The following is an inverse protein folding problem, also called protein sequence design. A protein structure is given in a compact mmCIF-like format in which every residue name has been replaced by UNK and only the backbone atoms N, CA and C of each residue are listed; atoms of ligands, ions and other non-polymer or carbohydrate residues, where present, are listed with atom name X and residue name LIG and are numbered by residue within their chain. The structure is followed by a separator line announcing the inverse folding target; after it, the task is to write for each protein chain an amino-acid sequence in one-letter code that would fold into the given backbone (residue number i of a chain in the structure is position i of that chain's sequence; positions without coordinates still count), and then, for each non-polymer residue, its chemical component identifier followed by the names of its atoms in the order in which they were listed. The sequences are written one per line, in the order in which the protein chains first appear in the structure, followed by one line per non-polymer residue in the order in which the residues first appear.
data_IF_872738816254
#
_entry.id   IF_872738816254
#
_cell.length_a   1.000
_cell.length_b   1.000
_cell.length_c   1.000
_cell.angle_alpha   90.00
_cell.angle_beta   90.00
_cell.angle_gamma   90.00
#
_symmetry.space_group_name_H-M   'P 1'
#
loop_
_entity.id
_entity.type
_entity.pdbx_description
1 polymer ?
#
# COMPACT_ATOMS: atom_id res chain seq x y z
N UNK A 1 -22.34 -35.37 -5.98
CA UNK A 1 -21.87 -35.15 -4.56
C UNK A 1 -22.67 -35.05 -3.36
N UNK A 2 -23.54 -34.70 -3.44
CA UNK A 2 -24.53 -34.51 -1.87
C UNK A 2 -25.32 -35.18 -2.11
N UNK A 3 -24.91 -36.58 -2.01
CA UNK A 3 -25.87 -38.26 -1.69
C UNK A 3 -26.14 -38.00 -0.03
N UNK A 4 -27.58 -39.64 -0.20
CA UNK A 4 -28.14 -39.60 1.00
C UNK A 4 -29.28 -39.15 1.57
N UNK A 5 -29.10 -37.67 1.54
CA UNK A 5 -30.95 -37.12 1.93
C UNK A 5 -31.24 -36.24 0.61
N UNK A 6 -30.73 -36.15 -0.62
CA UNK A 6 -31.71 -35.64 -2.08
C UNK A 6 -31.74 -36.74 -2.49
N UNK A 7 -32.70 -36.53 -3.20
CA UNK A 7 -33.26 -37.18 -3.62
C UNK A 7 -33.57 -36.51 -5.90
N UNK A 8 -32.55 -35.33 -5.57
CA UNK A 8 -32.76 -35.01 -7.52
C UNK A 8 -31.14 -34.52 -7.11
N UNK A 9 -30.28 -34.49 -8.50
CA UNK A 9 -29.43 -33.80 -8.67
C UNK A 9 -29.08 -31.80 -8.55
N UNK A 10 -28.10 -31.55 -8.64
CA UNK A 10 -27.94 -30.12 -8.06
C UNK A 10 -27.81 -29.77 -10.02
N UNK A 11 -29.08 -28.47 -10.27
CA UNK A 11 -29.53 -28.11 -11.43
C UNK A 11 -27.87 -27.41 -11.87
N UNK A 12 -27.50 -27.77 -13.14
CA UNK A 12 -26.56 -27.54 -13.70
C UNK A 12 -25.83 -25.97 -13.65
N UNK A 13 -26.74 -24.81 -13.76
CA UNK A 13 -27.17 -23.47 -13.69
C UNK A 13 -26.67 -23.15 -12.20
N UNK A 14 -27.63 -23.80 -11.20
CA UNK A 14 -26.73 -23.77 -9.67
C UNK A 14 -25.17 -24.61 -9.11
N UNK A 15 -25.04 -25.21 -10.24
CA UNK A 15 -23.82 -25.41 -9.42
C UNK A 15 -22.93 -24.74 -10.41
N UNK A 16 -22.83 -23.89 -11.19
CA UNK A 16 -21.83 -22.93 -11.60
C UNK A 16 -22.36 -21.58 -11.37
N UNK A 17 -23.23 -21.12 -10.92
CA UNK A 17 -23.83 -20.14 -9.85
C UNK A 17 -22.90 -19.86 -8.46
N UNK A 18 -22.61 -21.47 -8.29
CA UNK A 18 -22.21 -21.62 -6.62
C UNK A 18 -21.06 -21.86 -6.38
N UNK A 19 -20.22 -22.30 -7.80
CA UNK A 19 -18.73 -22.62 -8.11
C UNK A 19 -17.72 -21.14 -7.49
N UNK A 20 -16.70 -21.35 -7.36
CA UNK A 20 -15.81 -20.45 -6.47
C UNK A 20 -14.20 -20.79 -7.25
N UNK A 21 -14.66 -21.96 -7.92
CA UNK A 21 -12.73 -22.22 -8.14
C UNK A 21 -12.28 -21.10 -9.07
N UNK A 22 -12.95 -20.62 -10.21
CA UNK A 22 -12.83 -19.66 -11.36
C UNK A 22 -12.16 -18.66 -10.47
N UNK A 23 -11.99 -18.45 -9.03
CA UNK A 23 -11.29 -16.99 -8.53
C UNK A 23 -10.32 -17.43 -7.35
N UNK A 24 -10.96 -19.12 -6.20
CA UNK A 24 -10.09 -19.03 -5.54
C UNK A 24 -9.09 -20.15 -5.81
N UNK A 25 -8.66 -21.17 -7.15
CA UNK A 25 -7.62 -21.77 -7.28
C UNK A 25 -6.64 -20.73 -7.07
N UNK A 26 -6.69 -19.52 -7.13
CA UNK A 26 -5.29 -18.87 -6.71
C UNK A 26 -4.28 -19.12 -5.52
N UNK A 27 -5.52 -19.58 -4.51
CA UNK A 27 -4.70 -19.75 -3.08
C UNK A 27 -4.70 -21.56 -3.22
N UNK A 28 -4.32 -22.72 -4.25
CA UNK A 28 -4.27 -23.50 -4.25
C UNK A 28 -2.63 -23.64 -3.31
N UNK A 29 -1.51 -22.63 -3.66
CA UNK A 29 -0.99 -23.09 -2.66
C UNK A 29 -0.86 -22.91 -0.62
N UNK A 30 -1.77 -22.29 -0.36
CA UNK A 30 -2.42 -21.87 0.89
C UNK A 30 -2.89 -23.43 1.81
N UNK A 31 -3.64 -23.70 0.31
CA UNK A 31 -5.06 -24.71 0.52
C UNK A 31 -3.70 -26.59 0.72
N UNK A 32 -2.90 -26.60 0.22
CA UNK A 32 -2.18 -27.46 0.02
C UNK A 32 -1.28 -27.39 1.67
N UNK A 33 -0.88 -26.59 1.80
CA UNK A 33 -0.35 -26.27 3.04
C UNK A 33 -0.83 -26.57 4.32
N UNK A 34 -2.24 -25.94 4.08
CA UNK A 34 -3.08 -26.36 5.41
C UNK A 34 -3.25 -27.76 5.29
N UNK A 35 -3.44 -28.40 4.21
CA UNK A 35 -3.96 -29.63 4.56
C UNK A 35 -2.65 -30.46 4.76
N UNK A 36 -1.34 -30.31 4.14
CA UNK A 36 0.01 -31.00 4.50
C UNK A 36 -0.47 -30.40 6.04
N UNK A 37 -0.17 -29.42 7.05
CA UNK A 37 -0.20 -29.39 8.76
C UNK A 37 -0.87 -30.20 9.16
N UNK A 38 -2.65 -30.21 8.41
CA UNK A 38 -3.67 -31.14 8.90
C UNK A 38 -3.43 -32.71 9.22
N UNK A 39 -2.45 -32.95 7.90
CA UNK A 39 -2.72 -34.72 8.08
C UNK A 39 -1.12 -34.89 8.82
N UNK A 40 -0.69 -34.10 8.85
CA UNK A 40 0.55 -34.38 9.96
C UNK A 40 0.33 -34.28 11.29
N UNK A 41 -0.43 -33.14 11.93
CA UNK A 41 -1.45 -33.23 12.74
C UNK A 41 -2.14 -34.59 13.52
N UNK A 42 -2.98 -34.92 12.36
CA UNK A 42 -3.88 -36.31 12.30
C UNK A 42 -2.89 -37.02 12.75
N UNK A 43 -1.61 -37.83 12.39
CA UNK A 43 -0.82 -38.31 12.17
C UNK A 43 0.00 -38.56 14.15
N UNK A 44 0.28 -37.43 14.49
CA UNK A 44 0.74 -36.98 15.50
C UNK A 44 -0.27 -37.36 16.71
N UNK A 45 -1.53 -37.58 16.57
CA UNK A 45 -2.48 -37.73 17.69
C UNK A 45 -3.20 -39.16 17.52
N UNK A 46 -2.46 -40.31 16.36
CA UNK A 46 -2.59 -41.55 16.17
C UNK A 46 -4.43 -41.23 15.19
N UNK A 47 -5.03 -40.31 14.64
CA UNK A 47 -6.39 -40.76 13.72
C UNK A 47 -5.48 -40.86 12.39
N UNK A 48 -4.43 -40.35 12.01
CA UNK A 48 -3.78 -41.62 10.64
C UNK A 48 -2.39 -42.04 10.93
N UNK A 49 -1.90 -42.94 10.61
CA UNK A 49 -1.11 -43.71 10.57
C UNK A 49 0.26 -42.90 9.66
N UNK A 50 1.53 -43.22 10.38
CA UNK A 50 2.94 -42.39 9.95
C UNK A 50 2.06 -42.50 7.88
N UNK A 51 2.70 -43.94 7.79
CA UNK A 51 2.06 -44.42 5.86
C UNK A 51 1.27 -43.47 5.34
N UNK A 52 -0.17 -43.04 5.73
CA UNK A 52 -0.93 -42.80 5.72
C UNK A 52 -0.93 -40.78 5.55
N UNK A 53 -0.11 -40.50 6.34
CA UNK A 53 0.09 -39.12 6.25
C UNK A 53 1.25 -39.21 5.29
N UNK A 54 2.15 -39.67 4.89
CA UNK A 54 2.96 -39.79 3.64
C UNK A 54 2.66 -39.66 2.52
N UNK A 55 1.73 -40.75 2.47
CA UNK A 55 1.06 -40.83 0.85
C UNK A 55 -0.10 -39.32 0.65
N UNK A 56 -0.73 -38.86 1.72
CA UNK A 56 -1.19 -37.58 1.63
C UNK A 56 -0.16 -37.06 1.13
N UNK A 57 0.84 -36.25 2.08
CA UNK A 57 1.77 -35.60 1.63
C UNK A 57 2.67 -35.50 0.80
N UNK A 58 2.92 -36.44 -0.23
CA UNK A 58 3.31 -37.06 -1.41
C UNK A 58 2.28 -36.52 -2.46
N UNK A 59 1.16 -36.74 -1.92
CA UNK A 59 0.02 -36.63 -3.23
C UNK A 59 -0.06 -35.42 -3.52
N UNK A 60 -0.53 -34.63 -2.70
CA UNK A 60 -0.50 -33.19 -2.24
C UNK A 60 0.72 -32.59 -2.68
N UNK A 61 2.12 -32.86 -2.95
CA UNK A 61 2.92 -32.12 -3.51
C UNK A 61 3.48 -32.43 -4.75
N UNK A 62 2.89 -33.70 -5.01
CA UNK A 62 2.24 -33.63 -6.58
C UNK A 62 1.57 -33.43 -7.43
N UNK A 63 0.32 -32.94 -6.45
CA UNK A 63 -1.21 -31.89 -7.20
C UNK A 63 -0.22 -30.73 -7.54
N UNK A 64 0.36 -29.80 -6.51
CA UNK A 64 1.05 -28.96 -6.58
C UNK A 64 2.01 -28.75 -7.71
N UNK A 65 2.97 -29.49 -7.59
CA UNK A 65 3.80 -29.77 -9.09
C UNK A 65 2.74 -29.51 -10.60
N UNK A 66 1.24 -30.53 -10.66
CA UNK A 66 0.89 -30.66 -11.43
C UNK A 66 0.22 -29.10 -11.79
N UNK A 67 -0.07 -28.15 -10.53
CA UNK A 67 -0.90 -27.16 -10.95
C UNK A 67 0.27 -26.22 -11.08
N UNK A 68 1.53 -25.90 -10.57
CA UNK A 68 2.70 -25.22 -11.43
C UNK A 68 3.24 -25.29 -12.73
N UNK A 69 2.99 -26.34 -13.23
CA UNK A 69 3.44 -26.83 -14.84
C UNK A 69 2.33 -26.70 -15.72
N UNK A 70 1.17 -26.29 -14.65
CA UNK A 70 -0.03 -25.94 -16.05
C UNK A 70 -1.15 -27.31 -16.71
N UNK A 71 -0.61 -28.50 -15.21
CA UNK A 71 -1.73 -29.40 -16.16
C UNK A 71 -1.97 -30.05 -15.29
N UNK A 72 -2.62 -29.83 -14.12
CA UNK A 72 -3.86 -29.54 -13.35
C UNK A 72 -4.72 -29.03 -14.13
N UNK A 73 -6.02 -29.69 -14.36
CA UNK A 73 -7.78 -29.07 -14.62
C UNK A 73 -8.47 -28.82 -13.56
N UNK A 74 -8.62 -27.66 -13.75
CA UNK A 74 -9.83 -27.16 -12.83
C UNK A 74 -10.97 -27.00 -12.67
N UNK A 75 -11.93 -27.92 -12.25
CA UNK A 75 -13.14 -27.88 -12.68
C UNK A 75 -14.25 -27.54 -11.88
N UNK A 76 -15.58 -27.22 -12.20
CA UNK A 76 -16.25 -26.24 -11.94
C UNK A 76 -17.08 -27.31 -11.14
N UNK A 77 -17.80 -28.23 -11.80
CA UNK A 77 -18.90 -29.40 -11.17
C UNK A 77 -18.15 -30.15 -9.79
N UNK A 78 -16.65 -29.34 -9.48
CA UNK A 78 -16.08 -29.96 -8.46
C UNK A 78 -16.11 -28.42 -7.42
N UNK A 79 -16.81 -27.64 -7.75
CA UNK A 79 -17.20 -26.16 -6.93
C UNK A 79 -15.79 -25.57 -6.91
N UNK A 80 -15.19 -25.94 -5.88
CA UNK A 80 -13.82 -24.89 -5.02
C UNK A 80 -12.44 -25.50 -5.36
N UNK A 81 -11.68 -25.01 -5.02
CA UNK A 81 -10.08 -25.44 -5.18
C UNK A 81 -9.86 -26.62 -4.37
N UNK A 82 -10.88 -26.92 -2.79
CA UNK A 82 -10.30 -27.83 -2.41
C UNK A 82 -10.99 -28.80 -2.51
N UNK A 83 -12.36 -28.81 -2.96
CA UNK A 83 -12.85 -29.97 -3.44
C UNK A 83 -11.90 -30.96 -4.94
N UNK A 84 -11.33 -29.60 -5.58
CA UNK A 84 -10.81 -29.93 -6.64
C UNK A 84 -9.48 -30.99 -6.55
N UNK A 85 -8.70 -29.97 -5.38
CA UNK A 85 -7.25 -31.02 -5.04
C UNK A 85 -7.58 -32.28 -4.00
N UNK A 86 -8.97 -32.04 -3.17
CA UNK A 86 -9.23 -33.75 -2.99
C UNK A 86 -9.75 -34.18 -3.74
N UNK A 87 -10.14 -34.28 -4.69
CA UNK A 87 -10.91 -35.25 -5.76
C UNK A 87 -9.12 -35.73 -6.48
N UNK A 88 -8.62 -34.80 -6.68
CA UNK A 88 -7.21 -35.39 -7.01
C UNK A 88 -6.56 -36.29 -6.48
N UNK A 89 -6.34 -35.84 -5.31
CA UNK A 89 -5.75 -36.34 -4.17
C UNK A 89 -6.25 -37.86 -4.20
N UNK A 90 -7.65 -37.88 -4.28
CA UNK A 90 -8.30 -39.29 -3.78
C UNK A 90 -8.19 -40.43 -5.13
N UNK A 91 -8.20 -39.97 -6.15
CA UNK A 91 -7.79 -40.44 -7.57
C UNK A 91 -6.72 -41.10 -7.85
N UNK A 92 -5.45 -40.54 -6.73
CA UNK A 92 -4.31 -41.01 -7.00
C UNK A 92 -3.82 -42.08 -5.76
N UNK A 93 -4.27 -41.76 -4.68
CA UNK A 93 -4.59 -42.86 -3.48
C UNK A 93 -5.56 -42.90 -2.76
N UNK A 94 -6.37 -42.90 -3.79
CA UNK A 94 -7.40 -44.03 -3.08
C UNK A 94 -8.25 -43.31 -1.88
N UNK A 95 -8.85 -44.54 -1.00
CA UNK A 95 -9.41 -44.24 0.46
C UNK A 95 -8.39 -43.56 1.29
N UNK A 96 -7.48 -43.67 1.61
CA UNK A 96 -6.22 -42.56 2.11
C UNK A 96 -6.59 -40.79 1.97
N UNK A 97 -6.39 -40.98 0.73
CA UNK A 97 -6.70 -39.68 0.46
C UNK A 97 -8.46 -38.80 0.79
N UNK A 98 -9.41 -39.61 1.45
CA UNK A 98 -10.47 -39.50 1.67
C UNK A 98 -10.68 -39.68 3.29
N UNK A 99 -9.35 -39.54 3.91
CA UNK A 99 -9.18 -39.18 4.84
C UNK A 99 -8.37 -37.74 5.64
N UNK A 100 -8.22 -37.30 4.70
CA UNK A 100 -7.55 -36.28 4.93
C UNK A 100 -8.48 -34.87 5.16
N UNK A 101 -10.15 -35.09 4.83
CA UNK A 101 -10.88 -34.32 5.79
C UNK A 101 -11.10 -34.31 7.20
N UNK A 102 -10.95 -35.88 7.97
CA UNK A 102 -11.51 -35.88 9.26
C UNK A 102 -11.05 -35.07 9.94
N UNK A 103 -12.04 -34.74 10.75
CA UNK A 103 -11.80 -33.24 12.05
C UNK A 103 -11.75 -31.95 11.62
N UNK A 104 -11.85 -31.46 10.23
CA UNK A 104 -12.09 -30.21 9.45
C UNK A 104 -13.35 -30.51 8.99
N UNK A 105 -13.80 -29.32 8.56
CA UNK A 105 -14.83 -28.45 7.71
C UNK A 105 -14.35 -27.77 6.77
N UNK A 106 -15.18 -27.34 5.47
CA UNK A 106 -14.69 -26.37 4.57
C UNK A 106 -14.76 -25.10 5.03
N UNK A 107 -15.65 -24.67 6.02
CA UNK A 107 -15.79 -23.21 6.83
C UNK A 107 -14.18 -22.93 7.66
N UNK A 108 -13.57 -23.89 8.26
CA UNK A 108 -12.43 -23.58 8.62
C UNK A 108 -11.24 -23.64 8.09
N UNK A 109 -11.38 -24.65 6.65
CA UNK A 109 -10.42 -24.91 5.79
C UNK A 109 -10.06 -23.33 4.65
N UNK A 110 -11.48 -22.80 4.62
CA UNK A 110 -11.39 -21.20 3.73
C UNK A 110 -10.80 -20.49 4.76
N UNK A 111 -11.28 -20.70 5.54
CA UNK A 111 -10.87 -19.46 6.81
C UNK A 111 -9.15 -19.38 7.11
N UNK A 112 -8.55 -20.71 7.11
CA UNK A 112 -6.94 -20.93 6.99
C UNK A 112 -6.44 -20.00 6.06
N UNK A 113 -7.05 -20.83 4.76
CA UNK A 113 -6.54 -20.31 3.31
C UNK A 113 -6.49 -18.75 3.10
N UNK A 114 -7.58 -18.03 3.18
CA UNK A 114 -7.62 -16.54 2.78
C UNK A 114 -6.55 -15.88 4.18
N UNK A 115 -6.26 -16.58 5.65
CA UNK A 115 -5.44 -15.89 6.26
C UNK A 115 -4.02 -16.29 6.03
N UNK A 116 -4.04 -17.35 5.56
CA UNK A 116 -2.53 -17.71 5.05
C UNK A 116 -2.23 -16.73 3.57
N UNK A 117 -2.98 -16.43 2.94
CA UNK A 117 -2.78 -15.63 1.42
C UNK A 117 -2.45 -14.32 1.97
N UNK A 118 -3.59 -13.77 2.82
CA UNK A 118 -3.57 -12.37 2.86
C UNK A 118 -1.98 -11.60 3.58
N UNK A 119 -1.92 -13.21 4.70
CA UNK A 119 0.16 -12.77 5.42
C UNK A 119 0.45 -12.63 4.48
N UNK A 120 0.71 -13.64 3.50
CA UNK A 120 1.73 -13.72 2.30
C UNK A 120 1.75 -12.67 1.23
N UNK A 121 0.49 -11.77 1.15
CA UNK A 121 0.53 -11.01 0.15
C UNK A 121 0.58 -9.44 0.95
N UNK A 122 0.37 -9.82 2.66
CA UNK A 122 1.35 -8.43 2.98
C UNK A 122 2.17 -8.23 2.98
N UNK A 123 3.32 -10.02 3.36
CA UNK A 123 4.47 -9.74 3.24
C UNK A 123 5.21 -9.24 1.94
N UNK A 124 4.55 -9.41 0.59
CA UNK A 124 5.27 -9.58 -0.60
C UNK A 124 4.84 -7.62 -0.67
N UNK A 125 3.60 -7.03 -0.20
CA UNK A 125 3.48 -5.45 -0.33
C UNK A 125 4.63 -4.91 0.98
N UNK A 126 4.82 -4.83 1.99
CA UNK A 126 5.71 -4.55 2.71
C UNK A 126 7.03 -4.49 1.97
N UNK A 127 7.58 -5.40 1.47
CA UNK A 127 8.49 -5.39 0.33
C UNK A 127 8.59 -4.68 -0.53
N UNK A 128 7.47 -4.09 -1.28
CA UNK A 128 7.60 -3.09 -2.63
C UNK A 128 7.64 -1.86 -1.78
N UNK A 129 6.60 -1.67 -0.54
CA UNK A 129 6.63 -0.44 0.09
C UNK A 129 8.16 0.03 0.22
N UNK A 130 9.38 -0.49 0.99
CA UNK A 130 10.39 -0.81 1.40
C UNK A 130 11.07 -0.44 0.42
N UNK A 131 11.30 -0.67 -1.08
CA UNK A 131 11.44 -0.87 -2.19
C UNK A 131 11.16 0.91 -2.55
N UNK A 132 10.13 0.99 -2.39
CA UNK A 132 9.57 2.50 -2.61
C UNK A 132 10.15 3.73 -1.59
N UNK A 133 9.77 3.51 -0.59
CA UNK A 133 10.85 4.31 0.57
C UNK A 133 12.34 4.58 0.42
N UNK A 134 13.03 2.86 0.07
CA UNK A 134 14.21 3.14 -0.43
C UNK A 134 14.71 4.27 -1.76
N UNK A 135 13.62 3.50 -2.97
CA UNK A 135 14.12 4.56 -4.29
C UNK A 135 13.53 6.28 -3.78
N UNK A 136 12.67 6.84 -3.14
CA UNK A 136 12.65 7.82 -2.17
C UNK A 136 13.66 8.42 -1.54
N UNK A 137 14.47 7.86 -1.06
CA UNK A 137 15.44 8.19 0.06
C UNK A 137 16.52 8.51 -0.82
N UNK A 138 16.90 7.63 -1.87
CA UNK A 138 17.85 7.50 -2.76
C UNK A 138 17.45 9.39 -3.64
N UNK A 139 16.65 9.65 -4.00
CA UNK A 139 15.88 10.31 -4.96
C UNK A 139 16.48 12.25 -3.78
N UNK A 140 15.70 11.53 -2.67
CA UNK A 140 15.90 12.64 -1.31
C UNK A 140 17.55 13.63 -1.59
N UNK A 141 18.39 12.02 -1.72
CA UNK A 141 19.85 12.58 -0.82
C UNK A 141 20.36 12.93 -2.11
N UNK A 142 19.93 13.16 -3.32
CA UNK A 142 20.45 13.89 -4.40
C UNK A 142 20.08 15.23 -4.68
N UNK A 143 18.98 15.72 -3.84
CA UNK A 143 18.40 16.61 -4.00
C UNK A 143 17.61 17.57 -2.36
N UNK A 144 19.11 17.22 -1.60
CA UNK A 144 18.72 18.02 -0.48
C UNK A 144 18.85 19.26 -0.56
N UNK A 145 19.55 20.08 -1.53
CA UNK A 145 19.52 21.86 -1.93
C UNK A 145 19.27 21.85 -3.17
N UNK A 146 18.03 21.39 -4.10
CA UNK A 146 17.35 21.55 -4.91
C UNK A 146 16.06 22.44 -4.69
N UNK A 147 16.11 23.51 -4.53
CA UNK A 147 15.28 24.51 -4.26
C UNK A 147 13.84 24.53 -5.49
N UNK A 148 12.69 24.35 -4.94
CA UNK A 148 11.59 24.39 -5.66
C UNK A 148 10.42 25.63 -4.75
N UNK A 149 9.07 26.01 -5.47
CA UNK A 149 7.99 26.57 -4.75
C UNK A 149 7.37 25.29 -3.93
N UNK A 150 7.37 25.53 -2.81
CA UNK A 150 6.34 25.33 -1.72
C UNK A 150 4.68 25.73 -2.40
N UNK A 151 3.85 25.22 -2.36
CA UNK A 151 2.63 25.35 -2.54
C UNK A 151 1.38 24.93 -1.44
N UNK A 152 0.61 26.14 -0.99
CA UNK A 152 -0.62 26.20 -0.64
C UNK A 152 -1.73 26.96 -1.37
N UNK A 153 -2.98 26.11 -1.84
CA UNK A 153 -4.01 26.15 -2.27
C UNK A 153 -3.45 26.53 -3.92
N UNK A 154 -2.81 25.64 -4.33
CA UNK A 154 -1.76 25.51 -5.71
C UNK A 154 -1.52 27.01 -5.57
N UNK A 155 -1.01 27.80 -4.56
CA UNK A 155 -0.69 28.98 -5.13
C UNK A 155 0.96 28.99 -4.59
N UNK A 156 1.83 29.50 -5.36
CA UNK A 156 3.68 29.87 -4.66
C UNK A 156 3.60 30.56 -3.10
N UNK A 157 3.72 29.68 -1.76
CA UNK A 157 3.71 29.44 -0.48
C UNK A 157 5.22 30.02 -0.10
N UNK A 158 5.96 29.68 -0.10
CA UNK A 158 7.37 29.83 0.88
C UNK A 158 8.43 28.36 0.13
N UNK A 159 9.75 28.65 -0.55
CA UNK A 159 10.18 28.10 -0.69
C UNK A 159 10.79 26.42 0.01
N UNK A 160 10.80 25.35 -0.68
CA UNK A 160 11.25 24.13 -0.09
C UNK A 160 12.40 23.77 -1.05
N UNK A 161 12.79 22.69 -0.25
CA UNK A 161 13.81 22.02 -0.83
C UNK A 161 12.93 20.35 -1.71
N UNK A 162 13.27 20.12 -2.72
CA UNK A 162 12.59 19.13 -3.32
C UNK A 162 12.97 17.99 -2.48
N UNK A 163 14.27 17.65 -2.05
CA UNK A 163 14.21 16.71 -0.99
C UNK A 163 13.29 16.47 0.12
N UNK A 164 12.95 17.55 0.68
CA UNK A 164 12.34 18.13 1.93
C UNK A 164 10.65 17.76 1.41
N UNK A 165 10.42 17.77 0.30
CA UNK A 165 8.71 16.92 -0.45
C UNK A 165 9.08 15.91 -0.29
N UNK A 166 9.88 15.20 -1.04
CA UNK A 166 10.19 13.65 -1.15
C UNK A 166 10.34 12.78 0.48
N UNK A 167 10.25 13.62 1.28
CA UNK A 167 10.58 12.83 2.64
C UNK A 167 9.04 13.06 3.11
N UNK A 168 8.56 14.23 2.32
CA UNK A 168 6.85 14.20 3.30
C UNK A 168 6.61 12.94 2.48
N UNK A 169 6.75 12.32 0.97
CA UNK A 169 6.34 11.17 0.82
C UNK A 169 6.24 9.92 1.15
N UNK A 170 7.72 10.08 1.88
CA UNK A 170 8.51 8.84 2.80
C UNK A 170 7.43 8.85 4.19
N UNK A 171 7.28 9.55 4.74
CA UNK A 171 6.51 9.41 6.04
C UNK A 171 5.33 9.36 5.77
N UNK A 172 4.21 9.35 4.46
CA UNK A 172 3.05 8.97 4.51
C UNK A 172 3.09 7.10 4.35
N UNK A 173 4.43 6.66 3.82
CA UNK A 173 4.23 5.82 2.88
C UNK A 173 4.84 4.68 4.23
N UNK A 174 5.79 5.54 5.44
CA UNK A 174 6.21 4.55 6.66
C UNK A 174 4.66 4.69 7.87
N UNK A 175 3.78 5.34 7.42
CA UNK A 175 2.84 5.47 8.09
C UNK A 175 1.96 4.20 8.00
N UNK A 176 1.78 3.25 6.54
CA UNK A 176 1.11 2.91 5.59
C UNK A 176 1.69 1.52 5.86
N UNK A 177 3.30 1.17 6.16
CA UNK A 177 3.96 -0.05 6.55
C UNK A 177 3.46 -0.43 7.46
N UNK A 178 3.62 1.05 8.47
CA UNK A 178 2.84 0.49 9.94
C UNK A 178 1.57 -0.31 10.45
N UNK A 179 0.82 0.44 9.50
CA UNK A 179 -0.64 -0.39 9.41
C UNK A 179 -0.70 -1.61 9.02
N UNK A 180 -0.15 -1.68 7.66
CA UNK A 180 -0.12 -3.53 7.61
C UNK A 180 0.85 -4.23 8.56
N UNK A 181 1.48 -4.11 9.31
CA UNK A 181 2.71 -4.77 10.40
C UNK A 181 1.59 -4.67 11.28
N UNK A 182 0.68 -4.25 11.50
CA UNK A 182 -0.52 -3.99 12.93
C UNK A 182 -1.40 -5.25 12.31
N UNK A 183 -1.83 -4.91 10.85
CA UNK A 183 -2.79 -5.84 10.62
C UNK A 183 -2.26 -7.22 10.60
N UNK A 184 -1.26 -7.21 10.13
CA UNK A 184 -0.67 -8.92 9.80
C UNK A 184 -0.53 -9.47 11.27
N UNK A 185 -0.49 -8.94 12.69
CA UNK A 185 -0.45 -9.57 13.25
C UNK A 185 -1.96 -10.08 13.67
N UNK A 186 -2.83 -8.98 13.49
CA UNK A 186 -4.12 -10.17 13.53
C UNK A 186 -4.51 -10.91 13.01
N UNK A 187 -4.41 -10.78 11.18
CA UNK A 187 -4.49 -11.85 10.26
C UNK A 187 -3.53 -13.76 10.91
N UNK A 188 -2.73 -13.11 11.83
CA UNK A 188 -1.72 -14.49 11.81
C UNK A 188 -2.25 -14.96 13.05
N UNK A 189 -3.51 -15.20 13.18
CA UNK A 189 -4.48 -15.99 13.98
C UNK A 189 -5.13 -16.95 13.17
N UNK A 190 -4.68 -18.62 13.91
CA UNK A 190 -5.36 -19.53 13.14
C UNK A 190 -6.45 -20.19 13.41
N UNK A 191 -7.20 -20.37 12.43
CA UNK A 191 -9.05 -20.96 12.92
C UNK A 191 -8.93 -22.58 12.33
N UNK A 192 -8.20 -23.00 11.75
CA UNK A 192 -8.24 -24.68 11.37
C UNK A 192 -8.44 -25.76 13.10
N UNK A 193 -9.24 -26.15 12.95
CA UNK A 193 -9.74 -26.98 13.89
C UNK A 193 -11.30 -26.56 14.57
N UNK A 194 -11.35 -25.32 14.16
CA UNK A 194 -12.52 -24.57 14.53
C UNK A 194 -13.93 -25.44 13.85
N UNK A 195 -13.44 -26.52 12.74
CA UNK A 195 -14.12 -27.52 12.09
C UNK A 195 -16.14 -26.68 11.32
N UNK A 196 -16.92 -26.61 11.71
CA UNK A 196 -18.09 -25.98 11.27
C UNK A 196 -18.19 -24.94 11.54
N UNK A 197 -18.03 -24.55 13.25
CA UNK A 197 -18.43 -23.65 13.85
C UNK A 197 -18.38 -23.96 15.42
N UNK A 198 -18.45 -25.44 15.71
CA UNK A 198 -18.24 -26.12 17.26
C UNK A 198 -16.84 -26.26 17.57
N UNK A 199 -16.08 -26.42 16.72
CA UNK A 199 -15.15 -27.45 17.07
C UNK A 199 -15.22 -28.87 16.52
N UNK A 200 -14.60 -30.19 17.15
CA UNK A 200 -14.62 -31.55 16.70
C UNK A 200 -14.60 -32.36 17.65
N UNK A 201 -15.11 -33.71 17.76
CA UNK A 201 -15.16 -34.25 18.67
C UNK A 201 -13.13 -35.65 18.60
N UNK A 202 -12.71 -35.57 17.42
CA UNK A 202 -11.28 -35.57 17.44
C UNK A 202 -10.37 -35.19 18.61
N UNK A 203 -8.93 -35.48 19.19
CA UNK A 203 -8.35 -35.17 19.77
C UNK A 203 -7.44 -34.31 18.66
N UNK A 204 -7.35 -33.32 18.14
CA UNK A 204 -6.78 -32.26 17.16
C UNK A 204 -5.87 -31.29 18.11
N UNK A 205 -4.42 -31.23 18.05
CA UNK A 205 -3.50 -30.67 18.23
C UNK A 205 -3.29 -29.26 17.63
N UNK A 206 -4.63 -28.24 17.89
CA UNK A 206 -4.74 -26.96 17.34
C UNK A 206 -2.74 -26.20 17.66
N UNK A 207 -2.23 -26.39 18.27
CA UNK A 207 -1.03 -25.30 18.86
C UNK A 207 -0.26 -25.51 17.58
N UNK A 208 -0.35 -27.45 17.73
CA UNK A 208 0.89 -28.20 16.90
C UNK A 208 0.91 -27.58 15.21
N UNK A 209 -0.70 -27.67 15.13
CA UNK A 209 -1.04 -26.75 13.19
C UNK A 209 -0.72 -25.34 13.34
N UNK A 210 -1.12 -24.88 14.57
CA UNK A 210 -0.21 -23.19 14.21
C UNK A 210 1.31 -23.02 13.89
N UNK A 211 2.22 -23.89 14.86
CA UNK A 211 3.61 -24.04 14.60
C UNK A 211 3.77 -24.51 13.30
N UNK A 212 3.42 -25.36 12.73
CA UNK A 212 3.70 -25.48 11.22
C UNK A 212 3.23 -25.09 10.32
N UNK A 213 2.12 -24.11 10.34
CA UNK A 213 1.87 -23.07 9.77
C UNK A 213 2.45 -21.69 9.83
N UNK A 214 3.15 -21.12 10.83
CA UNK A 214 3.64 -20.73 11.26
C UNK A 214 2.69 -19.20 11.32
N UNK A 215 1.63 -19.53 12.11
CA UNK A 215 0.96 -18.87 13.15
C UNK A 215 1.03 -18.45 14.46
N UNK A 216 1.38 -16.82 14.56
CA UNK A 216 1.01 -17.02 16.20
C UNK A 216 0.44 -17.41 17.67
N UNK A 217 -0.77 -17.77 16.90
CA UNK A 217 -1.88 -18.11 18.02
C UNK A 217 -2.60 -19.40 17.64
N UNK A 218 -3.98 -19.50 18.26
CA UNK A 218 -4.80 -20.32 17.53
C UNK A 218 -6.13 -19.45 17.67
N UNK A 219 -7.12 -19.21 16.88
CA UNK A 219 -8.21 -18.89 17.68
C UNK A 219 -9.37 -18.99 18.39
N UNK A 220 -9.12 -18.65 19.35
CA UNK A 220 -9.96 -18.81 21.06
C UNK A 220 -11.45 -20.01 20.99
N UNK A 221 -11.94 -18.93 20.00
CA UNK A 221 -13.55 -19.25 19.52
C UNK A 221 -13.58 -19.95 18.37
N UNK A 222 -14.14 -21.28 18.19
CA UNK A 222 -14.58 -21.49 16.92
C UNK A 222 -15.86 -21.44 16.15
N UNK A 223 -16.72 -20.59 16.76
CA UNK A 223 -17.84 -20.12 15.90
C UNK A 223 -17.86 -18.53 15.13
N UNK A 224 -16.65 -17.79 16.08
CA UNK A 224 -16.09 -16.67 15.51
C UNK A 224 -15.24 -17.22 14.53
N UNK A 225 -14.05 -18.13 14.50
CA UNK A 225 -13.00 -18.15 14.12
C UNK A 225 -13.35 -18.96 12.48
N UNK A 226 -14.82 -18.99 12.28
CA UNK A 226 -15.32 -19.53 11.14
C UNK A 226 -15.76 -18.31 10.01
N UNK A 227 -16.41 -17.23 11.17
CA UNK A 227 -17.54 -16.45 10.69
C UNK A 227 -16.58 -15.10 10.35
N UNK A 228 -15.31 -14.53 10.69
CA UNK A 228 -14.52 -13.46 11.49
C UNK A 228 -14.02 -13.35 9.49
N UNK A 229 -14.16 -12.10 9.36
CA UNK A 229 -13.39 -11.15 8.31
C UNK A 229 -12.92 -10.11 8.46
N UNK A 230 -12.96 -9.29 9.52
CA UNK A 230 -12.23 -8.18 10.24
C UNK A 230 -10.84 -7.76 9.55
N UNK A 231 -9.68 -9.29 9.46
CA UNK A 231 -8.63 -8.91 8.96
C UNK A 231 -8.55 -8.36 7.83
N UNK A 232 -9.68 -8.89 6.79
CA UNK A 232 -9.87 -8.55 4.91
C UNK A 232 -10.32 -7.19 5.11
N UNK A 233 -10.89 -6.94 6.08
CA UNK A 233 -11.79 -5.20 5.93
C UNK A 233 -10.34 -4.68 6.19
N UNK A 234 -9.89 -4.70 7.36
CA UNK A 234 -8.78 -4.06 8.07
C UNK A 234 -7.27 -4.12 7.36
N UNK A 235 -7.06 -5.25 6.41
CA UNK A 235 -6.17 -4.69 5.04
C UNK A 235 -6.61 -4.33 4.08
N UNK A 236 -8.02 -4.10 3.82
CA UNK A 236 -8.22 -3.59 2.65
C UNK A 236 -8.82 -1.55 2.58
N UNK A 237 -8.79 -1.83 4.77
CA UNK A 237 -8.85 -0.01 5.12
C UNK A 237 -7.45 0.42 5.03
N UNK A 238 -6.58 -0.59 4.86
CA UNK A 238 -5.08 -0.08 4.83
C UNK A 238 -4.48 0.30 3.50
N UNK A 239 -5.30 -0.74 2.70
CA UNK A 239 -4.74 -0.77 1.25
C UNK A 239 -5.64 0.79 0.82
N UNK A 240 -6.76 1.10 1.28
CA UNK A 240 -7.22 1.95 1.08
C UNK A 240 -6.50 3.73 1.02
N UNK A 241 -6.05 3.30 2.05
CA UNK A 241 -5.10 4.32 2.55
C UNK A 241 -3.74 4.81 2.06
N UNK A 242 -2.91 3.45 1.49
CA UNK A 242 -1.92 3.65 0.99
C UNK A 242 -2.03 3.85 -0.70
N UNK A 243 -3.45 3.45 -1.56
CA UNK A 243 -3.63 3.91 -2.65
C UNK A 243 -4.19 5.50 -2.43
N UNK A 244 -4.62 5.59 -1.56
CA UNK A 244 -4.83 7.39 -1.31
C UNK A 244 -3.23 8.17 -1.47
N UNK A 245 -2.63 7.87 -0.72
CA UNK A 245 -1.22 8.38 -0.51
C UNK A 245 -0.18 8.43 -2.20
N UNK A 246 -0.80 6.90 -2.81
CA UNK A 246 -0.46 7.02 -4.04
C UNK A 246 -0.87 8.14 -5.03
N UNK A 247 -2.44 8.38 -4.93
CA UNK A 247 -3.10 8.94 -5.65
C UNK A 247 -2.77 10.85 -5.57
N UNK A 248 -2.18 10.94 -4.30
CA UNK A 248 -1.72 12.37 -4.08
C UNK A 248 -0.55 12.19 -4.82
N UNK A 249 0.45 12.01 -4.92
CA UNK A 249 1.68 11.65 -5.59
C UNK A 249 1.59 11.69 -6.81
N UNK A 250 0.77 11.03 -6.99
CA UNK A 250 0.32 10.90 -8.66
C UNK A 250 -0.36 12.24 -9.20
N UNK A 251 -1.10 12.98 -8.51
CA UNK A 251 -1.80 14.52 -8.68
C UNK A 251 -0.46 15.33 -8.82
N UNK A 252 0.56 15.17 -8.11
CA UNK A 252 1.39 16.15 -8.00
C UNK A 252 2.61 15.77 -8.92
N UNK A 253 2.94 14.48 -9.36
CA UNK A 253 3.35 14.06 -10.91
C UNK A 253 2.97 14.84 -11.88
N UNK A 254 1.89 14.65 -11.82
CA UNK A 254 1.08 14.92 -13.40
C UNK A 254 1.17 16.25 -13.49
N UNK A 255 0.92 17.29 -12.18
CA UNK A 255 0.99 18.25 -12.31
C UNK A 255 2.26 18.75 -12.69
N UNK A 256 3.68 18.48 -12.11
CA UNK A 256 4.87 18.38 -12.45
C UNK A 256 5.47 18.62 -13.57
N UNK A 257 4.69 17.15 -14.47
CA UNK A 257 5.53 16.90 -15.53
C UNK A 257 4.28 17.42 -16.63
N UNK A 258 3.18 18.56 -16.56
CA UNK A 258 3.16 19.29 -17.61
C UNK A 258 3.69 20.56 -17.82
N UNK A 259 3.44 20.95 -19.14
CA UNK A 259 4.04 22.16 -19.83
C UNK A 259 3.66 23.27 -19.05
N UNK A 260 3.40 23.79 -18.33
CA UNK A 260 3.05 24.80 -17.06
C UNK A 260 4.03 24.67 -16.08
N UNK A 261 4.31 23.56 -15.43
CA UNK A 261 5.71 23.25 -14.14
C UNK A 261 6.42 22.71 -14.83
N UNK A 262 6.66 21.64 -15.41
CA UNK A 262 7.75 21.32 -15.73
C UNK A 262 9.03 20.75 -14.98
N UNK A 263 8.83 20.86 -13.68
CA UNK A 263 9.95 20.51 -12.27
C UNK A 263 10.32 18.95 -13.00
N UNK A 264 9.76 17.85 -13.23
CA UNK A 264 9.91 16.88 -13.62
C UNK A 264 9.78 16.15 -14.61
N UNK A 265 11.17 15.29 -15.10
CA UNK A 265 10.65 14.48 -16.57
C UNK A 265 10.25 12.92 -15.90
N UNK A 266 9.45 12.22 -16.26
CA UNK A 266 9.22 11.02 -15.90
C UNK A 266 9.91 10.37 -17.54
N UNK A 267 10.79 9.33 -17.21
CA UNK A 267 11.34 8.72 -18.23
C UNK A 267 10.44 7.62 -19.50
N UNK A 268 10.78 8.22 -20.69
CA UNK A 268 9.71 7.33 -21.54
C UNK A 268 9.20 6.19 -20.92
N UNK A 269 10.03 5.07 -20.71
CA UNK A 269 9.45 3.74 -20.17
C UNK A 269 8.22 3.78 -19.47
N UNK A 270 7.64 4.68 -18.75
CA UNK A 270 6.98 5.11 -17.71
C UNK A 270 5.54 5.57 -18.48
N UNK A 271 5.74 5.72 -19.47
CA UNK A 271 5.25 7.18 -20.65
C UNK A 271 4.29 6.65 -21.52
N UNK A 272 3.35 6.80 -22.00
CA UNK A 272 3.02 6.69 -23.63
C UNK A 272 2.92 8.30 -24.26
N UNK A 273 2.85 7.59 -25.48
CA UNK A 273 2.65 8.93 -26.63
C UNK A 273 1.38 8.90 -27.22
N UNK A 274 1.16 9.62 -28.25
CA UNK A 274 -0.36 10.17 -28.94
C UNK A 274 -0.57 9.74 -30.18
N UNK A 275 -1.26 8.64 -31.26
CA UNK A 275 -1.57 8.12 -31.98
C UNK A 275 -1.35 9.70 -33.25
N UNK A 276 -1.67 10.35 -32.76
CA UNK A 276 -2.44 11.71 -33.55
C UNK A 276 -1.04 12.56 -33.55
N UNK A 277 -0.66 12.93 -32.28
CA UNK A 277 0.05 13.94 -31.55
C UNK A 277 1.37 13.74 -31.52
N UNK A 278 2.65 13.61 -32.13
CA UNK A 278 4.16 13.14 -32.41
C UNK A 278 4.68 13.80 -30.95
N UNK A 279 4.09 15.13 -30.79
CA UNK A 279 5.25 15.87 -29.51
C UNK A 279 4.59 15.45 -28.05
N UNK A 280 3.29 14.47 -27.98
CA UNK A 280 2.51 14.79 -26.36
C UNK A 280 3.22 13.39 -25.98
N UNK A 281 3.57 13.45 -24.63
CA UNK A 281 4.01 12.39 -23.79
C UNK A 281 3.44 12.64 -22.44
N UNK A 282 2.44 11.55 -22.21
CA UNK A 282 1.62 11.22 -21.17
C UNK A 282 2.01 10.58 -20.02
N UNK A 283 1.64 10.90 -19.27
CA UNK A 283 2.41 10.52 -17.34
C UNK A 283 1.24 8.98 -17.10
N UNK A 284 0.67 8.43 -17.48
CA UNK A 284 -0.20 7.53 -17.64
C UNK A 284 0.24 6.67 -16.79
N UNK A 285 1.10 6.48 -16.04
CA UNK A 285 1.21 5.61 -14.78
C UNK A 285 1.02 6.13 -13.61
N UNK A 286 1.03 7.67 -12.93
CA UNK A 286 0.70 8.32 -12.24
C UNK A 286 -1.04 8.83 -12.37
N UNK A 287 -1.63 8.43 -13.63
CA UNK A 287 -3.03 9.00 -13.85
C UNK A 287 -3.73 7.91 -13.69
N UNK A 288 -3.22 6.82 -13.65
CA UNK A 288 -3.83 5.22 -13.82
C UNK A 288 -3.86 4.80 -12.37
N UNK A 289 -2.98 4.83 -11.36
CA UNK A 289 -2.47 4.80 -10.11
C UNK A 289 -3.97 5.83 -9.37
N UNK A 290 -3.70 7.20 -9.59
CA UNK A 290 -5.07 7.34 -9.35
C UNK A 290 -6.82 7.52 -9.48
N UNK A 291 -6.67 6.62 -10.63
CA UNK A 291 -7.91 6.39 -11.17
C UNK A 291 -7.83 4.86 -10.66
N UNK A 292 -7.38 3.75 -10.13
CA UNK A 292 -7.51 2.97 -9.84
C UNK A 292 -7.47 3.15 -8.43
N UNK A 293 -7.47 4.27 -7.76
CA UNK A 293 -7.47 4.54 -5.87
C UNK A 293 -9.26 4.23 -5.50
N UNK A 294 -10.61 4.31 -6.66
CA UNK A 294 -11.68 4.32 -6.28
C UNK A 294 -11.55 2.96 -6.41
N UNK A 295 -11.33 1.75 -7.16
CA UNK A 295 -11.48 0.46 -7.35
C UNK A 295 -11.27 -0.27 -6.03
N UNK A 296 -10.39 0.38 -5.16
CA UNK A 296 -9.86 -0.44 -3.96
C UNK A 296 -10.67 0.13 -2.77
N UNK A 297 -11.55 1.70 -2.82
CA UNK A 297 -12.69 2.11 -1.88
C UNK A 297 -13.84 1.26 -2.09
N UNK A 298 -14.14 0.48 -3.44
CA UNK A 298 -15.08 0.21 -3.64
C UNK A 298 -15.15 -1.55 -2.86
N UNK A 299 -13.71 -2.08 -3.20
CA UNK A 299 -13.78 -3.23 -2.59
C UNK A 299 -13.68 -3.23 -1.12
N UNK A 300 -13.18 -2.11 -0.28
CA UNK A 300 -13.75 -1.78 1.35
C UNK A 300 -15.19 -2.09 1.44
N UNK A 301 -15.53 -1.26 0.63
CA UNK A 301 -17.15 -1.08 0.82
C UNK A 301 -18.34 -2.10 0.71
N UNK A 302 -17.45 -2.91 -0.63
CA UNK A 302 -17.86 -4.72 -0.80
C UNK A 302 -17.95 -5.52 0.45
N UNK A 303 -16.69 -5.37 1.02
CA UNK A 303 -16.61 -6.51 2.41
C UNK A 303 -17.39 -5.81 3.66
N UNK A 304 -17.44 -4.49 3.83
CA UNK A 304 -18.42 -3.76 4.96
C UNK A 304 -19.52 -4.17 4.95
N UNK A 305 -20.60 -3.87 3.55
CA UNK A 305 -21.58 -4.28 3.05
C UNK A 305 -22.03 -5.97 3.28
N UNK A 306 -21.24 -6.67 2.92
CA UNK A 306 -20.86 -7.91 2.98
C UNK A 306 -21.33 -8.89 4.35
N UNK A 307 -20.35 -7.82 5.42
CA UNK A 307 -20.50 -8.71 6.79
C UNK A 307 -21.41 -8.12 7.97
N UNK A 308 -21.95 -6.58 7.11
CA UNK A 308 -22.72 -5.89 8.16
C UNK A 308 -24.00 -6.62 8.62
N UNK A 309 -24.54 -7.75 7.92
CA UNK A 309 -26.30 -8.43 7.86
C UNK A 309 -26.04 -9.65 8.28
N UNK A 310 -24.97 -10.45 8.30
CA UNK A 310 -24.75 -11.72 8.39
C UNK A 310 -24.77 -12.45 9.87
N UNK A 311 -25.80 -13.40 10.14
CA UNK A 311 -25.06 -14.32 11.55
C UNK A 311 -23.73 -14.82 11.46
N UNK A 312 -23.73 -15.33 12.98
CA UNK A 312 -22.17 -15.60 12.97
C UNK A 312 -22.36 -17.12 12.27
N UNK A 313 -20.66 -17.88 12.79
CA UNK A 313 -20.71 -18.92 11.67
C UNK A 313 -20.30 -18.66 10.16
N UNK A 314 -20.38 -19.36 9.49
CA UNK A 314 -20.53 -19.43 7.89
C UNK A 314 -21.55 -19.23 7.14
N UNK A 315 -22.10 -18.55 6.35
CA UNK A 315 -23.22 -18.40 5.38
C UNK A 315 -22.52 -18.26 3.73
N UNK A 316 -23.04 -18.37 2.92
CA UNK A 316 -22.56 -18.71 1.55
C UNK A 316 -22.30 -17.33 1.22
N UNK A 317 -22.71 -16.05 1.76
CA UNK A 317 -22.64 -14.41 1.45
C UNK A 317 -20.71 -14.48 1.37
N UNK A 318 -20.31 -15.12 2.35
CA UNK A 318 -18.72 -15.31 2.53
C UNK A 318 -18.12 -16.05 1.16
N UNK A 319 -18.84 -16.10 0.54
CA UNK A 319 -18.00 -16.71 -0.56
C UNK A 319 -17.71 -14.87 -1.62
N UNK A 320 -18.06 -14.18 -1.74
CA UNK A 320 -18.29 -12.93 -2.12
C UNK A 320 -16.83 -11.96 -1.60
N UNK A 321 -16.47 -12.46 0.03
CA UNK A 321 -15.57 -11.97 0.37
C UNK A 321 -14.08 -12.01 -0.23
N UNK A 322 -13.67 -12.75 -1.41
CA UNK A 322 -12.73 -13.53 -1.81
C UNK A 322 -11.91 -12.02 -2.77
N UNK A 323 -13.14 -11.93 -4.15
CA UNK A 323 -13.01 -11.22 -5.66
C UNK A 323 -12.45 -9.73 -5.30
N UNK A 324 -13.20 -8.86 -4.29
CA UNK A 324 -13.15 -7.85 -3.51
C UNK A 324 -11.47 -8.29 -2.51
N UNK A 325 -11.43 -8.86 -2.20
CA UNK A 325 -9.76 -8.76 -1.85
C UNK A 325 -8.81 -9.02 -2.34
N UNK A 326 -9.13 -9.81 -3.40
CA UNK A 326 -8.22 -10.54 -4.30
C UNK A 326 -7.87 -9.12 -5.25
N UNK A 327 -8.84 -8.47 -5.91
CA UNK A 327 -8.71 -7.23 -6.76
C UNK A 327 -7.57 -5.77 -5.94
N UNK A 328 -8.62 -5.74 -4.52
CA UNK A 328 -7.34 -4.63 -4.00
C UNK A 328 -6.29 -5.02 -3.58
N UNK A 329 -5.58 -6.61 -3.58
CA UNK A 329 -4.25 -6.69 -3.26
C UNK A 329 -3.87 -6.74 -4.76
N UNK A 330 -4.32 -7.24 -5.62
CA UNK A 330 -3.66 -6.89 -7.37
C UNK A 330 -3.77 -5.42 -7.53
N UNK A 331 -4.15 -4.91 -7.13
CA UNK A 331 -4.53 -3.33 -7.18
C UNK A 331 -3.16 -2.62 -6.71
N UNK A 332 -3.08 -2.61 -5.22
CA UNK A 332 -2.08 -2.28 -4.43
C UNK A 332 -0.95 -2.46 -5.13
N UNK A 333 -0.46 -3.79 -5.66
CA UNK A 333 0.92 -4.37 -5.41
C UNK A 333 1.16 -3.92 -7.34
N UNK A 334 0.55 -3.94 -8.41
CA UNK A 334 0.71 -3.37 -8.84
C UNK A 334 1.20 -1.86 -9.62
N UNK A 335 0.34 -1.45 -9.00
CA UNK A 335 0.49 0.49 -8.08
C UNK A 335 1.93 0.37 -7.65
N UNK A 336 1.99 -0.60 -6.46
CA UNK A 336 3.55 -0.04 -5.94
C UNK A 336 4.81 -0.85 -6.50
N UNK A 337 4.73 -1.44 -7.32
CA UNK A 337 5.46 -1.87 -8.58
C UNK A 337 6.01 -1.09 -9.62
N UNK A 338 5.04 -0.56 -9.80
CA UNK A 338 5.44 0.97 -11.04
C UNK A 338 5.89 1.90 -10.48
N UNK A 339 5.29 2.06 -9.05
CA UNK A 339 5.69 3.76 -8.25
C UNK A 339 7.36 3.18 -7.87
N UNK A 340 7.65 1.87 -7.61
CA UNK A 340 8.95 1.81 -6.78
C UNK A 340 10.26 1.29 -8.23
N UNK A 341 9.40 1.31 -9.39
CA UNK A 341 10.38 1.84 -10.33
C UNK A 341 10.42 2.95 -10.70
N UNK A 342 9.80 3.81 -10.87
CA UNK A 342 9.22 5.30 -11.50
C UNK A 342 9.77 6.13 -11.15
N UNK A 343 9.96 6.50 -9.46
CA UNK A 343 10.07 7.35 -8.41
C UNK A 343 11.44 7.43 -8.59
N UNK A 344 12.16 6.44 -8.23
CA UNK A 344 13.75 6.59 -8.43
C UNK A 344 14.40 6.99 -9.64
N UNK A 345 13.60 7.16 -10.54
CA UNK A 345 14.41 7.04 -11.74
C UNK A 345 13.75 8.86 -12.82
N UNK A 346 13.08 9.58 -11.66
CA UNK A 346 12.73 10.82 -12.19
C UNK A 346 13.79 11.96 -11.91
N UNK A 347 13.46 12.65 -13.20
CA UNK A 347 14.71 13.55 -13.53
C UNK A 347 14.34 15.19 -13.16
N UNK A 348 14.63 15.42 -11.94
CA UNK A 348 14.29 16.88 -11.62
C UNK A 348 14.70 17.87 -12.77
N UNK A 349 13.60 19.08 -13.09
CA UNK A 349 14.63 19.84 -13.82
C UNK A 349 14.82 21.53 -12.71
N UNK A 350 16.38 21.25 -12.42
CA UNK A 350 16.20 22.20 -11.59
C UNK A 350 16.08 23.69 -12.00
N UNK A 351 16.53 24.01 -13.29
CA UNK A 351 16.40 25.84 -13.34
C UNK A 351 14.73 25.45 -13.26
N UNK A 352 13.85 25.45 -14.17
CA UNK A 352 12.47 25.36 -13.81
C UNK A 352 11.78 25.88 -12.32
N UNK A 353 12.22 24.57 -11.68
CA UNK A 353 11.77 24.64 -10.16
C UNK A 353 12.35 25.70 -9.46
N UNK A 354 14.29 26.31 -10.03
CA UNK A 354 14.04 27.15 -9.16
C UNK A 354 13.31 29.06 -9.50
N UNK A 355 13.36 28.86 -11.40
CA UNK A 355 12.54 30.18 -11.56
C UNK A 355 11.34 29.88 -11.29
N UNK A 356 10.60 28.97 -11.01
CA UNK A 356 9.01 28.95 -10.31
C UNK A 356 9.01 29.47 -8.73
N UNK A 357 10.07 29.15 -8.49
CA UNK A 357 10.39 29.78 -6.26
C UNK A 357 10.55 31.15 -6.72
N UNK A 358 11.22 31.92 -7.76
CA UNK A 358 11.93 33.20 -7.87
C UNK A 358 10.58 33.78 -8.29
N UNK A 359 9.10 33.22 -8.68
CA UNK A 359 7.91 33.86 -8.72
C UNK A 359 7.11 33.58 -7.67
N UNK A 360 6.30 35.22 -7.53
CA UNK A 360 5.22 34.83 -6.44
C UNK A 360 5.85 34.91 -5.13
N UNK A 361 6.91 36.02 -5.46
CA UNK A 361 7.07 36.59 -3.45
C UNK A 361 7.56 35.46 -2.63
N UNK A 362 7.74 34.37 -2.99
CA UNK A 362 8.11 33.33 -2.05
C UNK A 362 8.96 33.90 -0.79
N UNK A 363 9.81 34.78 -1.10
CA UNK A 363 10.33 35.12 0.02
C UNK A 363 9.73 36.27 1.20
N UNK A 364 8.33 37.01 1.15
CA UNK A 364 7.58 38.06 1.51
C UNK A 364 7.73 37.41 2.92
N UNK A 365 7.46 36.25 3.31
CA UNK A 365 7.09 36.23 4.86
C UNK A 365 8.47 36.23 5.74
N UNK A 366 9.67 35.92 4.74
CA UNK A 366 11.13 36.14 5.55
C UNK A 366 11.54 37.43 5.28
N UNK A 367 11.46 38.57 4.55
CA UNK A 367 11.40 39.99 5.07
C UNK A 367 10.38 40.25 6.35
N UNK A 368 9.37 39.76 6.20
CA UNK A 368 8.34 40.27 7.34
C UNK A 368 9.59 39.81 9.06
N UNK A 369 9.60 38.37 8.63
CA UNK A 369 10.59 37.80 10.17
C UNK A 369 11.90 38.62 10.10
N UNK A 370 12.47 39.37 9.04
CA UNK A 370 13.72 39.94 9.19
C UNK A 370 13.59 42.23 10.11
N UNK A 371 12.53 42.15 9.68
CA UNK A 371 11.49 43.69 10.35
C UNK A 371 11.40 42.98 11.25
N UNK A 372 10.68 41.75 11.92
CA UNK A 372 10.37 41.65 13.80
C UNK A 372 11.85 40.83 13.89
N UNK A 373 12.89 40.51 13.50
CA UNK A 373 13.66 40.61 14.26
C UNK A 373 14.68 41.75 14.79
N UNK A 374 14.47 42.62 13.71
CA UNK A 374 14.42 44.43 13.90
C UNK A 374 13.96 45.12 14.66
N UNK A 375 12.82 44.75 15.63
CA UNK A 375 12.52 44.99 16.31
C UNK A 375 10.83 45.82 16.07
N UNK A 376 10.38 45.56 14.52
CA UNK A 376 9.26 46.03 14.65
C UNK A 376 7.90 44.86 14.93
N UNK A 377 6.74 45.24 15.32
CA UNK A 377 5.57 44.42 15.25
C UNK A 377 5.32 43.69 14.50
N UNK A 378 5.20 42.16 14.49
CA UNK A 378 4.92 40.92 13.25
C UNK A 378 3.59 41.66 12.87
N UNK A 379 2.32 42.52 13.09
CA UNK A 379 1.43 43.38 12.30
C UNK A 379 2.00 44.23 11.43
N UNK A 380 2.60 44.80 11.51
CA UNK A 380 3.22 46.04 11.13
C UNK A 380 4.18 45.45 10.01
N UNK A 381 4.92 44.49 10.29
CA UNK A 381 5.95 44.21 9.32
C UNK A 381 5.23 43.78 8.20
N UNK A 382 3.93 42.47 8.40
CA UNK A 382 2.87 42.06 7.45
C UNK A 382 2.75 43.11 6.66
N UNK A 383 2.16 44.57 7.16
CA UNK A 383 1.47 45.40 6.48
C UNK A 383 2.65 46.48 5.61
N UNK A 384 4.11 46.34 5.99
CA UNK A 384 5.09 47.07 4.93
C UNK A 384 5.38 46.36 3.85
N UNK A 385 5.86 44.62 4.41
CA UNK A 385 6.23 43.52 3.29
C UNK A 385 4.46 43.60 2.26
N UNK A 386 3.36 43.50 2.76
CA UNK A 386 2.54 43.48 1.68
C UNK A 386 2.14 44.95 0.53
N UNK A 387 3.42 45.87 1.34
CA UNK A 387 2.73 47.40 0.02
C UNK A 387 4.34 47.33 -0.50
N UNK A 388 5.17 46.46 0.05
CA UNK A 388 6.96 46.25 -1.29
C UNK A 388 6.31 45.19 -2.31
N UNK A 389 5.60 43.90 -1.88
CA UNK A 389 4.92 43.18 -2.90
C UNK A 389 4.13 43.37 -3.41
N UNK A 390 3.16 44.76 -3.16
CA UNK A 390 2.32 45.64 -4.10
C UNK A 390 2.99 46.35 -5.13
N UNK A 391 4.19 46.77 -4.71
CA UNK A 391 5.23 47.48 -5.70
C UNK A 391 5.68 46.69 -6.36
N UNK A 392 5.93 45.53 -6.23
CA UNK A 392 6.82 44.17 -6.88
C UNK A 392 6.02 44.02 -7.96
N UNK A 393 4.71 43.62 -7.90
CA UNK A 393 3.65 43.46 -8.66
C UNK A 393 3.50 44.89 -9.81
N UNK A 394 3.40 46.12 -9.25
CA UNK A 394 3.28 46.81 -10.41
C UNK A 394 4.73 47.19 -11.37
N UNK A 395 5.94 46.95 -10.76
CA UNK A 395 6.49 46.90 -11.68
C UNK A 395 7.23 45.71 -12.19
N UNK A 396 6.29 44.46 -12.15
CA UNK A 396 7.02 43.27 -12.57
C UNK A 396 8.30 42.51 -12.17
N UNK A 397 8.55 42.47 -10.60
CA UNK A 397 9.66 42.67 -10.24
C UNK A 397 9.29 41.50 -8.92
N UNK A 398 10.43 40.73 -8.75
CA UNK A 398 10.16 40.00 -7.32
C UNK A 398 10.99 41.23 -6.50
N UNK A 399 10.69 40.54 -4.75
CA UNK A 399 11.46 41.55 -3.74
C UNK A 399 12.78 41.68 -4.02
N UNK A 400 13.35 40.93 -4.32
CA UNK A 400 14.92 40.10 -4.29
C UNK A 400 15.24 41.43 -5.81
N UNK A 401 14.35 41.95 -6.35
CA UNK A 401 14.83 42.85 -7.76
C UNK A 401 14.85 43.93 -8.17
N UNK A 402 13.72 44.49 -6.70
CA UNK A 402 14.01 45.77 -5.62
C UNK A 402 14.93 46.55 -5.42
N UNK A 403 15.16 47.37 -5.66
CA UNK A 403 16.14 48.48 -5.17
C UNK A 403 16.30 48.76 -3.55
N UNK A 404 17.63 48.90 -2.81
CA UNK A 404 17.16 49.04 -1.36
C UNK A 404 16.08 50.52 -1.18
N UNK A 405 16.84 51.35 -2.02
CA UNK A 405 15.89 52.43 -1.86
C UNK A 405 14.32 52.32 -1.62
N UNK A 406 14.12 51.55 -2.80
CA UNK A 406 12.79 51.38 -3.11
C UNK A 406 11.67 50.60 -1.82
N UNK A 407 12.74 49.41 -1.59
CA UNK A 407 12.59 49.25 0.30
C UNK A 407 12.16 49.56 1.46
N UNK A 408 13.21 50.80 1.40
CA UNK A 408 13.12 51.37 2.16
C UNK A 408 12.08 52.91 2.28
N UNK A 409 11.31 52.81 1.20
CA UNK A 409 10.21 54.38 1.34
C UNK A 409 9.00 53.11 1.94
N UNK A 410 9.55 52.12 2.55
CA UNK A 410 8.14 50.93 3.28
C UNK A 410 8.98 51.09 5.13
N UNK A 411 10.07 50.83 4.93
CA UNK A 411 10.55 50.89 6.14
C UNK A 411 12.09 51.45 6.32
N UNK A 412 12.82 51.99 7.10
CA UNK A 412 13.77 52.80 7.44
C UNK A 412 14.62 51.68 8.13
N UNK A 413 14.61 50.63 8.40
CA UNK A 413 15.13 49.31 9.30
C UNK A 413 15.39 48.40 8.14
N UNK A 414 14.75 48.55 6.95
CA UNK A 414 15.48 47.86 5.60
C UNK A 414 17.17 48.14 5.55
N UNK A 415 17.90 47.59 5.50
CA UNK A 415 19.30 47.68 5.26
C UNK A 415 20.14 46.80 4.31
N UNK A 416 20.91 47.07 3.57
CA UNK A 416 21.38 46.55 2.72
C UNK A 416 22.03 44.51 2.94
N UNK A 417 21.94 44.14 3.65
CA UNK A 417 22.22 42.53 4.23
C UNK A 417 20.72 41.90 4.07
N UNK A 418 19.32 42.82 3.99
CA UNK A 418 18.18 42.08 3.62
C UNK A 418 18.24 41.50 2.39
N UNK A 419 18.78 41.69 1.32
CA UNK A 419 19.36 41.00 -0.19
C UNK A 419 19.88 39.76 0.51
N UNK A 420 20.68 39.32 1.02
CA UNK A 420 21.80 38.07 1.63
C UNK A 420 21.06 37.26 2.96
N UNK A 421 20.35 37.92 3.64
CA UNK A 421 19.72 37.43 5.29
C UNK A 421 18.49 37.37 4.76
N UNK A 422 17.78 37.53 4.19
CA UNK A 422 16.18 37.57 3.61
C UNK A 422 15.41 37.42 2.34
N UNK A 423 15.96 37.94 1.40
CA UNK A 423 15.38 38.03 -0.33
C UNK A 423 16.00 37.11 -1.44
N UNK A 424 16.77 36.08 -1.24
CA UNK A 424 17.52 35.00 -1.47
C UNK A 424 16.67 33.77 -1.00
N UNK A 425 16.26 33.03 -1.82
CA UNK A 425 15.98 31.95 -1.95
C UNK A 425 16.69 30.87 -1.59
N UNK A 426 17.90 30.77 -0.75
CA UNK A 426 18.98 29.87 -0.47
C UNK A 426 19.23 30.56 0.89
N UNK A 427 18.50 31.95 1.26
CA UNK A 427 18.50 32.14 2.91
C UNK A 427 17.27 31.94 3.52
N UNK A 428 16.37 32.13 2.67
CA UNK A 428 15.10 31.42 3.12
C UNK A 428 15.04 29.84 3.74
N UNK A 429 15.58 29.32 2.72
CA UNK A 429 15.51 27.79 3.18
C UNK A 429 16.43 27.29 4.21
N UNK A 430 17.76 28.13 4.14
CA UNK A 430 18.59 28.20 5.33
C UNK A 430 18.09 28.41 6.77
N UNK A 431 17.27 28.99 6.29
CA UNK A 431 17.10 29.53 7.97
C UNK A 431 16.09 28.63 8.89
N UNK A 432 15.32 27.71 7.82
CA UNK A 432 14.51 26.87 8.74
C UNK A 432 15.17 25.57 9.20
N UNK A 433 16.08 26.32 10.02
CA UNK A 433 16.94 24.71 10.31
C UNK A 433 16.70 24.14 12.07
N UNK A 434 15.50 23.59 11.83
CA UNK A 434 15.00 22.69 12.76
C UNK A 434 14.59 21.29 12.38
N UNK A 435 13.92 20.87 13.47
CA UNK A 435 13.65 19.36 12.86
C UNK A 435 12.21 19.44 12.35
N UNK A 436 12.25 18.94 11.30
CA UNK A 436 11.22 18.74 10.44
C UNK A 436 11.32 20.45 9.41
N UNK A 437 11.72 21.57 9.10
CA UNK A 437 12.55 22.39 8.81
C UNK A 437 13.16 21.78 7.35
N UNK A 438 12.86 22.61 6.30
CA UNK A 438 13.52 22.39 4.69
C UNK A 438 14.93 22.58 4.95
N UNK A 439 15.81 23.09 5.39
CA UNK A 439 17.00 23.33 5.60
C UNK A 439 17.82 22.13 4.78
N UNK A 440 18.67 22.38 3.89
CA UNK A 440 19.26 21.24 3.39
C UNK A 440 20.28 20.33 4.65
N UNK A 441 20.83 20.81 5.56
CA UNK A 441 21.06 20.32 6.68
C UNK A 441 20.12 19.39 7.39
N UNK A 442 18.72 19.99 7.57
CA UNK A 442 17.76 19.16 8.46
C UNK A 442 17.28 18.12 7.36
N UNK A 443 17.08 18.24 5.93
CA UNK A 443 16.89 17.42 5.25
C UNK A 443 18.03 16.14 5.23
N UNK A 444 19.10 16.46 5.06
CA UNK A 444 19.77 15.09 5.08
C UNK A 444 19.90 14.86 6.90
N UNK A 445 20.09 15.00 7.73
CA UNK A 445 19.69 14.85 9.47
C UNK A 445 18.50 13.69 9.25
N UNK A 446 17.44 14.13 8.39
CA UNK A 446 16.04 13.65 8.33
C UNK A 446 15.87 12.07 7.27
N UNK A 447 16.83 11.89 6.62
CA UNK A 447 17.25 11.09 5.60
C UNK A 447 18.01 9.79 6.21
N UNK A 448 18.85 10.23 7.35
CA UNK A 448 19.52 9.13 8.17
C UNK A 448 19.19 8.52 9.36
N UNK A 449 18.70 9.38 10.04
CA UNK A 449 16.95 9.13 10.13
C UNK A 449 15.89 8.00 10.04
N UNK A 450 15.88 8.49 8.33
CA UNK A 450 14.56 7.47 7.89
C UNK A 450 15.11 5.88 7.39
N UNK A 451 16.77 6.20 7.10
CA UNK A 451 17.59 4.70 6.99
C UNK A 451 16.99 3.99 8.36
N UNK A 452 17.60 4.53 9.65
CA UNK A 452 17.49 3.73 11.04
C UNK A 452 16.17 3.31 11.33
N UNK A 453 15.38 4.25 10.70
CA UNK A 453 13.78 3.73 10.53
C UNK A 453 13.72 2.22 9.88
N UNK A 454 13.48 2.69 8.88
CA UNK A 454 13.86 1.27 7.70
C UNK A 454 14.44 0.13 8.05
N UNK A 455 15.55 0.29 8.67
CA UNK A 455 15.92 -1.09 8.76
C UNK A 455 15.17 -1.82 10.36
N UNK A 456 14.69 -0.62 11.66
CA UNK A 456 14.21 -1.00 12.73
C UNK A 456 12.53 -1.75 11.86
N UNK A 457 11.47 -0.87 10.74
CA UNK A 457 10.79 -1.35 10.10
C UNK A 457 10.01 -2.52 9.64
N UNK A 458 11.39 -2.85 9.32
CA UNK A 458 11.48 -4.70 8.79
C UNK A 458 12.28 -5.23 8.83
N UNK A 459 12.97 -4.92 10.25
CA UNK A 459 13.90 -6.41 11.24
C UNK A 459 12.85 -7.24 11.50
#
# INVERSE_FOLDING_TARGET
MWGGRFSEATDAFVAEFTASVQFDQRFYKQDIAGSIAHATMLAKVGVLTAQERDDIINGLNTIKAEIEAGQFEWRIDLEDVHMNIESRLTQRIGITGKKLHTGRSRNDQVATDIRLYVRDEIDAILELLKKLQTGILSLAAKNTDTIMPGFTHLQTAQPVTFGHHLMAWFEMLVRDSERLIDCRKRVNRMPLGSAALAGTTYPIDRAYTAELLGFDAVAENSLDAVSDRDFGIEFNAAASLIMMHLSRMSEELILWTSAQFKFVNIPDRFCTGSSIMPQKKNPDVPELVRGKTGRVYGDLMSLLTLMKGQPLAYNKDNQEDKEPLFDAIDTVRGSLMAFADMIPALVPNIAEMREAALRGFSTATDLADYLVKNGVAFRDAHEIVGKAVALGVAEEKDLSELSLEQLQQFSDLIEADVFDKALTLEASVNARDHIGGTSPKQVEAAIVRAHTRLEQLYA
#
